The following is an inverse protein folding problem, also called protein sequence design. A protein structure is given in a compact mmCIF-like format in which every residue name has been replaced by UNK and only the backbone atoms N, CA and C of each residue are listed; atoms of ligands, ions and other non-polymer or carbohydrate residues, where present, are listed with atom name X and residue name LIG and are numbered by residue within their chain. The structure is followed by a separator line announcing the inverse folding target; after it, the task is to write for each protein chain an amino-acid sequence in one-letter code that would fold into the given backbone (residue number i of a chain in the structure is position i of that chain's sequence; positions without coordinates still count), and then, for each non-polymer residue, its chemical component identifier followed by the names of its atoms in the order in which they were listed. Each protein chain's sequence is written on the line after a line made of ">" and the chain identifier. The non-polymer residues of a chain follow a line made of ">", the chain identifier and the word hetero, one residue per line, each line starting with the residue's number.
data_IF_241395246635
#
_entry.id   IF_241395246635
#
_cell.length_a   1.000
_cell.length_b   1.000
_cell.length_c   1.000
_cell.angle_alpha   90.00
_cell.angle_beta   90.00
_cell.angle_gamma   90.00
#
_symmetry.space_group_name_H-M   'P 1'
#
loop_
_entity.id
_entity.type
_entity.pdbx_description
1 polymer ?
#
# COMPACT_ATOMS: atom_id res chain seq x y z
N UNK A 1 23.42 5.70 8.83
CA UNK A 1 23.39 4.76 8.08
C UNK A 1 24.85 4.50 7.43
N UNK A 2 25.16 3.82 7.51
CA UNK A 2 26.95 3.78 6.57
C UNK A 2 26.15 3.62 5.44
N UNK A 3 25.15 3.19 4.34
CA UNK A 3 24.60 3.43 2.84
C UNK A 3 25.10 4.47 2.67
N UNK A 4 24.73 6.01 2.87
CA UNK A 4 24.82 7.13 2.75
C UNK A 4 26.11 7.68 2.63
N UNK A 5 27.38 7.61 3.32
CA UNK A 5 28.51 7.62 3.30
C UNK A 5 29.43 6.68 2.06
N UNK A 6 28.91 6.05 1.14
CA UNK A 6 29.05 5.62 0.15
C UNK A 6 29.52 6.26 -1.11
N UNK A 7 30.23 6.18 -2.50
CA UNK A 7 29.89 7.17 -3.27
C UNK A 7 28.33 6.65 -4.25
N UNK A 8 28.31 8.48 -4.87
CA UNK A 8 26.45 7.92 -5.55
C UNK A 8 26.53 6.78 -6.12
N UNK A 9 27.46 6.57 -7.15
CA UNK A 9 27.22 5.13 -8.19
C UNK A 9 27.07 4.08 -7.10
N UNK A 10 27.58 3.96 -5.94
CA UNK A 10 27.35 2.85 -5.25
C UNK A 10 26.30 2.49 -4.41
N UNK A 11 25.52 4.00 -4.04
CA UNK A 11 23.88 4.11 -3.92
C UNK A 11 23.32 3.70 -4.98
N UNK A 12 23.44 4.34 -5.81
CA UNK A 12 22.74 4.02 -7.41
C UNK A 12 22.53 2.68 -7.30
N UNK A 13 23.48 1.99 -7.39
CA UNK A 13 23.66 0.23 -7.39
C UNK A 13 22.85 -0.51 -6.88
N UNK A 14 23.28 0.10 -5.48
CA UNK A 14 22.36 -0.79 -4.25
C UNK A 14 21.36 -0.67 -4.01
N UNK A 15 20.29 0.99 -4.09
CA UNK A 15 18.95 0.81 -4.87
C UNK A 15 18.29 0.33 -5.67
N UNK A 16 18.93 -0.09 -6.97
CA UNK A 16 18.64 -0.90 -8.08
C UNK A 16 18.14 -2.74 -7.94
N UNK A 17 19.00 -2.78 -6.45
CA UNK A 17 19.12 -4.05 -6.31
C UNK A 17 18.30 -4.40 -5.77
N UNK A 18 17.99 -3.35 -5.02
CA UNK A 18 17.26 -3.69 -3.63
C UNK A 18 15.41 -3.94 -3.95
N UNK A 19 14.61 -3.57 -5.16
CA UNK A 19 13.63 -3.62 -5.61
C UNK A 19 12.79 -2.51 -4.65
N UNK A 20 11.08 -2.23 -5.00
CA UNK A 20 10.29 -1.25 -4.97
C UNK A 20 10.25 -0.97 -3.07
N UNK A 21 9.77 -2.08 -2.53
CA UNK A 21 9.75 -2.70 -0.98
C UNK A 21 10.79 -2.90 -0.25
N UNK A 22 12.01 -3.07 -1.00
CA UNK A 22 13.55 -2.61 -0.21
C UNK A 22 13.73 -1.25 0.16
N UNK A 23 13.32 -0.64 -0.89
CA UNK A 23 14.00 0.83 -0.95
C UNK A 23 12.34 1.66 0.17
N UNK A 24 11.42 0.96 -0.23
CA UNK A 24 10.08 1.59 0.61
C UNK A 24 10.83 1.20 2.48
N UNK A 25 10.91 0.27 2.38
CA UNK A 25 11.69 0.36 4.12
C UNK A 25 12.94 0.89 4.43
N UNK A 26 13.75 1.07 3.39
CA UNK A 26 15.25 1.79 3.74
C UNK A 26 14.45 3.34 3.67
N UNK A 27 13.09 3.97 2.67
CA UNK A 27 13.29 5.21 3.29
C UNK A 27 12.87 5.70 4.55
N UNK A 28 12.09 4.12 5.30
CA UNK A 28 11.42 4.41 6.77
C UNK A 28 12.78 4.83 7.60
N UNK A 29 13.68 4.41 7.20
CA UNK A 29 15.31 4.56 8.42
C UNK A 29 15.56 6.02 8.84
N UNK A 30 15.34 6.74 7.50
CA UNK A 30 15.52 8.61 8.25
C UNK A 30 15.25 9.10 6.92
N UNK A 31 14.42 10.36 7.37
CA UNK A 31 14.16 11.88 6.36
C UNK A 31 15.63 11.85 5.40
N UNK A 32 16.96 11.78 5.65
CA UNK A 32 17.99 12.22 4.54
C UNK A 32 18.20 10.47 3.15
N UNK A 33 17.77 9.40 3.74
CA UNK A 33 17.66 8.13 3.04
C UNK A 33 16.46 8.33 2.42
N UNK A 34 15.23 9.03 2.92
CA UNK A 34 14.00 9.12 1.89
C UNK A 34 14.34 10.32 0.89
N UNK A 35 14.93 11.65 1.33
CA UNK A 35 15.47 12.39 0.66
C UNK A 35 16.50 11.84 -1.11
N UNK A 36 17.34 10.99 -0.78
CA UNK A 36 18.42 10.81 -1.49
C UNK A 36 17.70 9.26 -2.44
N UNK A 37 16.62 8.55 -2.02
CA UNK A 37 16.06 7.72 -2.48
C UNK A 37 14.90 8.62 -3.71
N UNK A 38 14.21 9.07 -3.38
CA UNK A 38 13.52 10.48 -3.81
C UNK A 38 14.26 11.27 -5.02
N UNK A 39 15.92 11.46 -4.83
CA UNK A 39 16.45 11.65 -6.00
C UNK A 39 17.32 11.62 -7.18
N UNK A 40 17.47 9.96 -6.67
CA UNK A 40 17.89 9.16 -7.47
C UNK A 40 17.11 7.89 -7.95
N UNK A 41 15.91 7.80 -7.80
CA UNK A 41 15.19 6.55 -8.52
C UNK A 41 14.21 7.60 -9.00
N UNK A 42 13.68 7.29 -10.22
CA UNK A 42 12.68 7.53 -10.98
C UNK A 42 11.81 6.31 -11.28
N UNK A 43 11.04 5.59 -11.30
CA UNK A 43 10.35 4.68 -11.69
C UNK A 43 9.04 5.47 -12.72
N UNK A 44 9.16 4.45 -14.22
CA UNK A 44 8.16 4.84 -14.82
C UNK A 44 6.73 3.60 -14.29
N UNK A 45 5.81 4.59 -13.64
CA UNK A 45 4.78 4.18 -13.25
C UNK A 45 3.77 4.81 -14.00
N UNK A 46 2.39 3.89 -14.07
CA UNK A 46 0.67 4.64 -14.20
C UNK A 46 -0.02 4.85 -13.02
N UNK A 47 1.26 4.31 -12.22
CA UNK A 47 0.08 4.94 -10.79
C UNK A 47 0.54 3.84 -9.58
N UNK A 48 -0.16 3.92 -8.29
CA UNK A 48 -0.44 2.61 -7.58
C UNK A 48 -1.52 2.32 -7.37
N UNK A 49 -2.27 0.94 -7.17
CA UNK A 49 -3.00 0.42 -6.89
C UNK A 49 -3.04 -0.52 -5.03
N UNK A 50 -4.52 -0.26 -4.46
CA UNK A 50 -4.72 -0.56 -3.53
C UNK A 50 -5.23 -1.62 -3.18
N UNK A 51 -5.61 -2.90 -3.14
CA UNK A 51 -6.51 -4.23 -2.86
C UNK A 51 -6.75 -4.17 -1.55
N UNK A 52 -7.57 -5.00 -1.61
CA UNK A 52 -8.29 -4.93 0.18
C UNK A 52 -9.12 -6.69 -0.41
N UNK A 53 -8.31 -7.32 0.16
CA UNK A 53 -8.90 -8.78 1.04
C UNK A 53 -9.61 -8.75 2.11
N UNK A 54 -11.09 -8.44 2.07
CA UNK A 54 -11.43 -8.46 3.60
C UNK A 54 -11.73 -9.85 4.29
N UNK A 55 -11.45 -11.28 3.33
CA UNK A 55 -12.18 -12.65 3.89
C UNK A 55 -11.06 -12.60 4.57
N UNK A 56 -9.43 -12.19 4.42
CA UNK A 56 -8.16 -12.34 5.20
C UNK A 56 -7.65 -10.92 6.65
N UNK A 57 -8.67 -10.07 6.51
CA UNK A 57 -8.43 -8.73 6.70
C UNK A 57 -7.29 -8.19 6.40
N UNK A 58 -6.70 -8.37 5.28
CA UNK A 58 -5.50 -7.98 4.79
C UNK A 58 -5.42 -7.19 3.50
N UNK A 59 -4.31 -6.16 2.94
CA UNK A 59 -4.52 -5.36 1.90
C UNK A 59 -3.22 -5.84 1.45
N UNK A 60 -2.98 -4.71 0.45
CA UNK A 60 -1.59 -4.61 -0.73
C UNK A 60 -1.49 -3.38 -1.52
N UNK A 61 -0.63 -2.95 -1.48
CA UNK A 61 0.10 -1.81 -2.53
C UNK A 61 0.71 -2.13 -3.56
N UNK A 62 0.26 -2.05 -4.74
CA UNK A 62 0.57 -2.02 -5.72
C UNK A 62 1.40 -1.27 -6.59
N UNK A 63 2.65 -1.28 -6.99
CA UNK A 63 3.27 -0.22 -7.74
C UNK A 63 2.71 -0.78 -9.25
N UNK A 64 2.21 0.09 -10.09
CA UNK A 64 1.90 -0.21 -11.96
C UNK A 64 3.10 0.23 -12.29
N UNK A 65 3.69 -0.56 -12.90
CA UNK A 65 4.59 -0.86 -13.99
C UNK A 65 3.62 -0.64 -15.39
N UNK A 66 4.58 -0.53 -16.48
CA UNK A 66 3.89 -0.35 -17.80
C UNK A 66 3.82 -1.68 -18.40
N UNK A 67 4.32 -2.79 -18.12
CA UNK A 67 4.03 -4.18 -18.02
C UNK A 67 3.84 -5.10 -17.11
N UNK A 68 3.81 -4.96 -16.12
CA UNK A 68 4.03 -5.55 -14.31
C UNK A 68 3.52 -4.46 -13.53
N UNK A 69 2.82 -5.45 -12.64
CA UNK A 69 2.52 -4.61 -11.28
C UNK A 69 3.34 -5.53 -10.33
N UNK A 70 3.96 -4.44 -9.34
CA UNK A 70 5.26 -4.75 -8.06
C UNK A 70 4.39 -4.88 -6.95
N UNK A 71 4.09 -5.67 -5.94
CA UNK A 71 3.62 -5.30 -4.39
C UNK A 71 4.99 -4.74 -3.70
N UNK A 72 4.27 -3.44 -3.59
CA UNK A 72 5.19 -3.07 -2.35
C UNK A 72 5.74 -3.53 -0.99
N UNK A 73 3.91 -3.09 0.03
CA UNK A 73 3.86 -3.57 0.91
C UNK A 73 2.76 -4.93 1.01
N UNK A 74 2.27 -5.63 2.32
CA UNK A 74 0.88 -5.90 2.25
C UNK A 74 1.02 -5.64 4.15
N UNK A 75 -0.27 -5.26 3.92
CA UNK A 75 -0.96 -4.64 5.53
C UNK A 75 -1.68 -5.94 6.01
N UNK A 76 -1.83 -6.13 7.09
CA UNK A 76 -2.83 -7.05 7.87
C UNK A 76 -3.83 -5.68 8.93
N UNK A 77 -4.67 -5.95 9.84
CA UNK A 77 -5.37 -6.22 10.76
C UNK A 77 -4.51 -6.93 11.91
N UNK A 78 -4.06 -6.15 12.97
CA UNK A 78 -3.67 -7.04 13.69
C UNK A 78 -4.97 -7.44 15.06
N UNK A 79 -5.42 -8.96 14.83
CA UNK A 79 -5.74 -9.21 16.49
C UNK A 79 -5.11 -9.62 17.26
N UNK A 80 -5.26 -9.16 18.40
CA UNK A 80 -4.58 -9.06 19.38
C UNK A 80 -4.38 -10.39 20.46
N UNK A 81 -5.58 -11.52 19.85
CA UNK A 81 -6.25 -12.69 20.36
C UNK A 81 -5.43 -13.55 19.92
N UNK A 82 -5.02 -13.54 18.91
CA UNK A 82 -4.73 -14.60 17.83
C UNK A 82 -3.35 -14.10 17.23
N UNK A 83 -2.53 -12.48 17.76
CA UNK A 83 -1.07 -12.93 17.25
C UNK A 83 -0.59 -12.50 18.56
N UNK A 84 0.32 -12.82 19.23
CA UNK A 84 1.29 -12.63 20.07
C UNK A 84 2.09 -11.41 19.58
N UNK A 85 2.37 -10.27 20.17
CA UNK A 85 2.95 -9.01 19.26
C UNK A 85 5.12 -9.90 20.18
N UNK A 86 5.69 -11.02 19.22
CA UNK A 86 6.74 -11.15 19.36
C UNK A 86 7.96 -10.09 18.66
N UNK A 87 6.90 -9.54 17.66
CA UNK A 87 7.55 -7.92 16.67
C UNK A 87 7.59 -6.78 17.82
N UNK A 88 8.32 -6.03 17.43
CA UNK A 88 8.95 -4.41 18.10
C UNK A 88 7.79 -3.76 17.61
N UNK A 89 7.54 -3.44 18.31
CA UNK A 89 6.01 -2.07 17.43
C UNK A 89 6.85 -1.04 17.50
N UNK A 90 6.50 -0.85 15.88
CA UNK A 90 6.93 0.50 15.05
C UNK A 90 6.34 1.42 14.95
N UNK A 91 6.81 2.79 15.29
CA UNK A 91 6.26 3.90 15.07
C UNK A 91 6.39 4.99 14.00
N UNK A 92 5.71 4.95 12.85
CA UNK A 92 5.54 5.20 11.70
C UNK A 92 4.73 6.96 12.00
N UNK A 93 5.80 7.65 11.56
CA UNK A 93 5.56 9.16 11.61
C UNK A 93 5.33 9.43 9.83
N UNK A 94 4.21 10.01 9.48
CA UNK A 94 3.28 10.52 8.35
C UNK A 94 2.94 11.76 8.70
N UNK A 95 3.73 12.34 7.97
CA UNK A 95 3.93 14.21 8.30
C UNK A 95 3.27 14.40 10.33
N UNK A 96 1.86 14.89 10.01
CA UNK A 96 2.04 15.16 11.30
C UNK A 96 1.39 14.10 12.22
N UNK A 97 0.70 12.88 11.75
CA UNK A 97 0.29 11.30 12.34
C UNK A 97 1.24 10.75 12.49
N UNK A 98 1.39 9.93 13.83
CA UNK A 98 2.20 9.04 14.11
C UNK A 98 1.33 7.65 14.57
N UNK A 99 1.63 6.52 13.54
CA UNK A 99 0.51 5.57 13.60
C UNK A 99 1.43 4.48 14.04
N UNK A 100 1.07 3.53 15.05
CA UNK A 100 1.64 2.51 15.71
C UNK A 100 1.34 1.59 14.96
N UNK A 101 2.45 0.61 14.69
CA UNK A 101 2.33 -1.04 13.65
C UNK A 101 3.93 -1.80 13.92
N UNK A 102 2.99 -3.09 14.32
CA UNK A 102 3.88 -4.22 13.65
C UNK A 102 4.89 -4.26 12.51
N UNK A 103 5.81 -4.55 12.86
CA UNK A 103 6.84 -4.93 11.41
C UNK A 103 7.63 -6.41 11.17
N UNK A 104 6.88 -7.04 9.73
CA UNK A 104 6.90 -8.55 9.80
C UNK A 104 7.53 -8.36 8.29
N UNK A 105 8.28 -9.98 8.11
CA UNK A 105 8.92 -9.71 6.70
C UNK A 105 8.14 -11.33 6.02
N UNK A 106 7.69 -11.44 5.06
CA UNK A 106 7.06 -12.78 4.46
C UNK A 106 8.74 -13.80 4.65
N UNK A 107 8.42 -14.78 4.94
CA UNK A 107 9.97 -15.73 4.49
C UNK A 107 10.05 -16.00 3.32
N UNK A 108 9.19 -16.91 2.41
CA UNK A 108 9.27 -16.80 1.02
C UNK A 108 9.73 -15.66 -0.01
N UNK A 109 8.85 -14.61 0.16
CA UNK A 109 9.56 -13.73 -0.62
C UNK A 109 10.40 -12.27 -0.04
N UNK A 110 10.27 -12.35 1.09
CA UNK A 110 10.80 -11.53 1.66
C UNK A 110 9.92 -9.72 1.61
N UNK A 111 8.53 -9.94 1.52
CA UNK A 111 7.65 -8.40 1.19
C UNK A 111 7.65 -8.26 2.93
N UNK A 112 7.65 -6.63 2.93
CA UNK A 112 7.77 -6.31 4.09
C UNK A 112 5.49 -6.37 4.84
N UNK A 113 5.07 -6.80 6.01
CA UNK A 113 4.03 -6.61 5.99
C UNK A 113 4.08 -6.16 7.55
N UNK A 114 2.85 -5.12 7.62
CA UNK A 114 2.71 -4.06 8.81
C UNK A 114 1.61 -4.42 9.10
N UNK A 115 1.24 -4.72 10.61
CA UNK A 115 0.08 -5.40 11.19
C UNK A 115 -0.41 -3.64 12.01
N UNK A 116 -1.48 -3.64 11.72
CA UNK A 116 -2.46 -2.20 12.26
C UNK A 116 -3.33 -2.89 13.64
N UNK A 117 -3.66 -2.24 14.66
CA UNK A 117 -4.92 -2.19 15.46
C UNK A 117 -5.99 -1.78 15.35
N UNK A 118 -7.26 -1.92 15.48
CA UNK A 118 -8.43 -1.81 14.93
C UNK A 118 -8.47 -0.15 15.03
N UNK A 119 -7.36 0.62 15.75
CA UNK A 119 -8.17 2.21 15.87
C UNK A 119 -7.12 2.47 14.59
N UNK A 120 -6.02 2.24 14.05
CA UNK A 120 -5.16 2.25 12.89
C UNK A 120 -5.26 1.68 11.08
N UNK A 121 -5.85 1.04 11.19
CA UNK A 121 -6.03 0.20 10.26
C UNK A 121 -6.99 0.86 9.11
N UNK A 122 -8.07 1.76 9.20
CA UNK A 122 -8.32 2.62 8.54
C UNK A 122 -8.04 3.70 8.08
N UNK A 123 -6.75 4.19 8.38
CA UNK A 123 -6.27 5.64 7.99
C UNK A 123 -5.06 5.22 7.63
N UNK A 124 -4.24 3.99 8.07
CA UNK A 124 -2.43 3.89 8.19
C UNK A 124 -2.38 3.43 6.78
N UNK A 125 -3.41 2.44 6.22
CA UNK A 125 -3.21 2.28 4.44
C UNK A 125 -3.03 3.33 3.44
N UNK A 126 -3.82 4.23 3.75
CA UNK A 126 -3.64 5.42 3.18
C UNK A 126 -2.63 6.58 2.95
N UNK A 127 -2.38 7.05 4.71
CA UNK A 127 -0.68 7.02 4.87
C UNK A 127 0.33 6.81 3.92
N UNK A 128 0.41 5.32 4.37
CA UNK A 128 1.47 4.55 3.15
C UNK A 128 1.08 4.62 1.90
N UNK A 129 -0.18 4.84 1.33
CA UNK A 129 -0.50 4.89 -0.34
C UNK A 129 0.53 6.28 -0.45
N UNK A 130 0.09 7.20 0.17
CA UNK A 130 0.69 8.51 -0.15
C UNK A 130 1.92 8.84 0.06
N UNK A 131 2.87 8.24 1.57
CA UNK A 131 4.54 7.89 1.49
C UNK A 131 4.60 7.43 0.48
N UNK A 132 4.57 6.15 -0.45
CA UNK A 132 4.95 5.56 -1.35
C UNK A 132 4.57 6.07 -2.74
N UNK A 133 3.48 7.32 -2.78
CA UNK A 133 3.19 7.70 -3.99
C UNK A 133 4.20 9.02 -4.12
N UNK A 134 4.73 9.79 -2.88
CA UNK A 134 6.09 10.56 -3.21
C UNK A 134 7.10 10.28 -2.97
N UNK A 135 7.69 8.62 -2.81
CA UNK A 135 8.77 8.35 -2.64
C UNK A 135 8.88 7.67 -3.96
N UNK A 136 8.15 7.67 -4.95
CA UNK A 136 8.88 7.14 -5.97
C UNK A 136 8.03 8.34 -7.39
N UNK A 137 7.40 9.04 -7.07
CA UNK A 137 7.09 10.41 -8.01
C UNK A 137 5.74 9.83 -9.04
N UNK A 138 4.59 8.96 -8.12
CA UNK A 138 3.83 8.17 -8.92
C UNK A 138 2.76 9.77 -8.97
N UNK A 139 1.45 9.19 -9.31
CA UNK A 139 0.28 9.76 -9.31
C UNK A 139 -0.06 9.93 -7.93
N UNK A 140 -0.73 10.49 -6.97
CA UNK A 140 -1.39 10.94 -5.75
C UNK A 140 -2.81 10.21 -5.84
N UNK A 141 -3.47 9.98 -6.99
CA UNK A 141 -4.74 9.92 -7.27
C UNK A 141 -5.13 8.07 -7.02
N UNK A 142 -5.83 8.13 -5.77
CA UNK A 142 -5.56 6.33 -5.29
C UNK A 142 -6.86 5.89 -6.15
N UNK A 143 -6.20 4.30 -6.66
CA UNK A 143 -6.77 3.40 -7.57
C UNK A 143 -6.79 2.16 -6.41
N UNK A 144 -8.01 1.97 -5.93
CA UNK A 144 -8.61 1.20 -5.55
C UNK A 144 -9.30 -0.16 -6.35
N UNK A 145 -8.66 -1.93 -5.76
CA UNK A 145 -9.24 -2.74 -6.39
C UNK A 145 -9.94 -4.05 -5.38
N UNK A 146 -11.28 -4.18 -5.19
CA UNK A 146 -11.63 -4.64 -4.33
C UNK A 146 -12.75 -5.37 -4.54
N UNK A 147 -13.11 -6.97 -4.18
CA UNK A 147 -13.59 -7.65 -3.93
C UNK A 147 -15.09 -7.36 -2.80
N UNK A 148 -16.60 -6.94 -3.69
CA UNK A 148 -17.07 -5.91 -2.34
C UNK A 148 -18.18 -6.96 -1.33
N UNK A 149 -17.19 -7.88 -0.84
CA UNK A 149 -18.28 -9.06 0.11
C UNK A 149 -18.32 -7.40 1.34
N UNK A 150 -17.41 -6.97 1.30
CA UNK A 150 -17.70 -5.78 2.49
C UNK A 150 -16.80 -4.11 2.17
N UNK A 151 -18.04 -3.56 1.56
CA UNK A 151 -17.84 -2.10 1.83
C UNK A 151 -17.68 -1.59 2.98
N UNK A 152 -17.83 -1.80 4.46
CA UNK A 152 -18.30 -1.77 5.43
C UNK A 152 -16.40 -1.45 5.87
N UNK A 153 -15.67 -2.80 5.11
CA UNK A 153 -14.46 -2.83 5.65
C UNK A 153 -12.77 -0.80 4.47
N UNK A 154 -14.08 -0.77 3.96
CA UNK A 154 -13.01 0.00 3.17
C UNK A 154 -12.17 1.08 3.98
N UNK A 155 -10.88 1.27 3.51
CA UNK A 155 -10.11 2.94 4.40
C UNK A 155 -10.96 4.17 4.34
N UNK A 156 -10.98 4.88 4.85
CA UNK A 156 -11.26 6.40 5.13
C UNK A 156 -10.90 7.04 3.84
N UNK A 157 -11.47 6.58 2.35
CA UNK A 157 -11.50 7.26 1.16
C UNK A 157 -12.41 7.78 0.86
N UNK A 158 -12.39 9.47 0.63
CA UNK A 158 -13.64 10.14 -0.01
C UNK A 158 -14.06 9.34 -1.78
N UNK A 159 -12.25 9.72 -2.12
CA UNK A 159 -12.75 9.99 -3.23
C UNK A 159 -11.96 8.27 -4.27
N UNK A 160 -12.65 8.00 -4.88
CA UNK A 160 -11.91 6.78 -5.66
C UNK A 160 -11.54 7.13 -7.52
N UNK A 161 -10.37 6.76 -7.80
CA UNK A 161 -10.96 6.95 -9.47
C UNK A 161 -9.79 5.62 -9.86
N UNK A 162 -10.56 4.85 -10.65
CA UNK A 162 -10.80 3.73 -11.11
C UNK A 162 -10.73 2.50 -10.34
N UNK A 163 -12.08 2.49 -10.02
CA UNK A 163 -13.01 1.52 -8.70
C UNK A 163 -12.57 0.21 -9.83
N UNK A 164 -12.25 -0.78 -9.16
CA UNK A 164 -12.28 -2.17 -9.90
C UNK A 164 -13.06 -2.94 -9.01
N UNK A 165 -14.29 -3.57 -9.40
CA UNK A 165 -14.54 -4.37 -8.82
C UNK A 165 -14.64 -6.02 -9.29
N UNK A 166 -14.26 -7.12 -8.85
CA UNK A 166 -14.07 -8.33 -9.22
C UNK A 166 -15.44 -9.09 -8.05
N UNK A 167 -16.04 -9.52 -8.81
CA UNK A 167 -17.70 -10.21 -7.85
C UNK A 167 -18.77 -10.55 -8.83
N UNK A 168 -19.42 -11.74 -8.69
CA UNK A 168 -20.42 -12.40 -9.33
C UNK A 168 -21.57 -11.75 -7.81
N UNK A 169 -22.17 -11.04 -8.52
CA UNK A 169 -23.34 -10.44 -8.34
C UNK A 169 -23.41 -9.32 -6.53
N UNK A 170 -23.37 -8.05 -6.36
CA UNK A 170 -23.76 -7.45 -5.50
C UNK A 170 -25.42 -7.03 -5.45
N UNK A 171 -25.67 -7.18 -3.84
CA UNK A 171 -26.79 -6.77 -3.46
C UNK A 171 -26.77 -5.38 -4.09
N UNK A 172 -27.99 -4.57 -5.26
CA UNK A 172 -27.60 -3.81 -5.63
C UNK A 172 -27.72 -2.81 -4.82
N UNK A 173 -29.12 -3.10 -3.44
CA UNK A 173 -28.76 -1.62 -2.25
C UNK A 173 -27.40 -1.26 -1.31
N UNK A 174 -26.97 -2.08 -1.70
CA UNK A 174 -25.13 -1.85 -0.94
C UNK A 174 -24.15 -0.81 -1.77
N UNK A 175 -24.43 -1.46 -3.61
CA UNK A 175 -23.23 -0.64 -3.82
C UNK A 175 -24.15 0.86 -4.03
N UNK A 176 -25.09 0.62 -4.31
CA UNK A 176 -26.23 2.27 -4.14
C UNK A 176 -25.65 3.09 -3.15
N UNK A 177 -25.51 2.62 -1.99
CA UNK A 177 -25.18 3.49 -0.80
C UNK A 177 -23.72 3.81 -0.54
N UNK A 178 -23.08 2.97 -1.52
CA UNK A 178 -21.58 3.30 -1.60
C UNK A 178 -21.23 4.00 -2.80
N UNK A 179 -21.97 4.25 -3.49
CA UNK A 179 -21.76 5.56 -4.77
C UNK A 179 -22.50 6.72 -4.10
N UNK A 180 -23.30 6.67 -3.57
CA UNK A 180 -24.60 8.08 -2.89
C UNK A 180 -23.16 8.36 -1.62
N UNK A 181 -22.07 7.80 -1.21
CA UNK A 181 -21.36 8.21 -0.05
C UNK A 181 -19.73 8.67 -0.60
N UNK A 182 -19.75 8.25 -1.90
CA UNK A 182 -18.80 8.26 -2.41
C UNK A 182 -17.85 8.59 -3.79
N UNK A 183 -17.40 9.67 -4.59
CA UNK A 183 -17.17 9.99 -5.18
C UNK A 183 -16.39 9.09 -6.17
N UNK A 184 -17.05 8.66 -7.31
CA UNK A 184 -16.09 7.92 -8.24
C UNK A 184 -15.80 8.10 -9.76
N UNK A 185 -14.84 8.69 -10.03
CA UNK A 185 -13.84 9.71 -11.23
C UNK A 185 -14.21 8.66 -12.20
N UNK A 186 -13.58 7.44 -12.30
CA UNK A 186 -13.81 6.37 -13.46
C UNK A 186 -13.91 4.76 -12.36
N UNK A 187 -15.13 4.39 -12.98
CA UNK A 187 -15.24 2.70 -12.45
C UNK A 187 -15.34 1.83 -13.67
N UNK A 188 -14.61 0.96 -13.46
CA UNK A 188 -15.18 -0.31 -14.69
C UNK A 188 -15.08 -1.53 -14.25
N UNK A 189 -16.65 -2.26 -14.44
CA UNK A 189 -16.53 -3.74 -13.56
C UNK A 189 -16.36 -5.07 -14.67
N UNK A 190 -15.10 -5.29 -13.88
CA UNK A 190 -14.69 -6.74 -14.76
C UNK A 190 -16.06 -7.49 -14.92
N UNK A 191 -16.75 -7.75 -15.57
CA UNK A 191 -17.21 -9.13 -15.93
C UNK A 191 -16.29 -10.22 -15.79
N UNK A 192 -16.32 -10.94 -15.36
CA UNK A 192 -14.95 -12.12 -15.27
C UNK A 192 -14.64 -12.38 -16.25
N UNK A 193 -13.47 -12.18 -16.21
CA UNK A 193 -12.33 -13.86 -16.17
C UNK A 193 -11.17 -13.11 -15.63
N UNK A 194 -10.30 -13.65 -14.53
CA UNK A 194 -8.99 -13.62 -14.43
C UNK A 194 -8.27 -13.93 -15.22
N UNK A 195 -7.69 -13.44 -16.61
CA UNK A 195 -6.19 -14.16 -17.10
C UNK A 195 -5.65 -14.02 -16.22
N UNK A 196 -4.87 -14.79 -15.43
CA UNK A 196 -4.18 -14.99 -15.34
C UNK A 196 -2.89 -15.03 -16.54
#
# INVERSE_FOLDING_TARGET
>A
MKLLRFPQIVQVLVFQHLGLDGLFILSLCSQKMRNQIKSTFWAKSTGLSMVLDSQREEGYIYFEGLFDHFKVITWIVENPETTPRESSVLFLKFDTDMVSCGLSFDTDTGHPTFGFDEDNWKSAPILMYNYISDLFHTSSDVQFITNTRSFEDLPNIKIFKNFYHEGLRLAGSKLDAFFETHEITNWDQLRGDPVY
#
